data_IF_844155887122
#
_entry.id   IF_844155887122
#
_cell.length_a   1.000
_cell.length_b   1.000
_cell.length_c   1.000
_cell.angle_alpha   90.00
_cell.angle_beta   90.00
_cell.angle_gamma   90.00
#
_symmetry.space_group_name_H-M   'P 1'
#
loop_
_entity.id
_entity.type
_entity.pdbx_description
1 polymer ?
#
# COMPACT_ATOMS: atom_id res chain seq x y z
N UNK A 1 -10.14 52.09 -27.04
CA UNK A 1 -9.19 51.32 -27.85
C UNK A 1 -7.97 51.31 -27.06
N UNK A 2 -7.04 52.10 -26.68
CA UNK A 2 -6.02 51.91 -26.30
C UNK A 2 -5.87 50.81 -24.78
N UNK A 3 -6.57 51.01 -23.67
CA UNK A 3 -6.73 50.01 -22.63
C UNK A 3 -6.49 48.52 -23.25
N UNK A 4 -7.24 48.39 -24.38
CA UNK A 4 -7.93 47.22 -24.69
C UNK A 4 -6.74 46.24 -25.62
N UNK A 5 -5.57 47.40 -26.17
CA UNK A 5 -4.10 46.84 -26.75
C UNK A 5 -3.53 46.60 -25.95
N UNK A 6 -3.53 47.50 -24.89
CA UNK A 6 -2.38 47.00 -23.52
C UNK A 6 -2.63 45.61 -22.77
N UNK A 7 -3.72 45.73 -22.58
CA UNK A 7 -4.12 44.48 -21.85
C UNK A 7 -3.90 43.60 -22.87
N UNK A 8 -4.25 43.16 -24.27
CA UNK A 8 -4.16 42.32 -25.10
C UNK A 8 -2.30 41.99 -25.12
N UNK A 9 -1.25 42.81 -24.99
CA UNK A 9 0.01 42.80 -24.97
C UNK A 9 0.84 42.36 -23.82
N UNK A 10 0.14 42.34 -22.30
CA UNK A 10 0.41 42.16 -20.97
C UNK A 10 0.28 40.93 -20.72
N UNK A 11 1.70 40.22 -20.16
CA UNK A 11 2.27 39.28 -19.61
C UNK A 11 1.50 39.41 -18.66
N UNK A 12 0.74 37.63 -18.36
CA UNK A 12 0.01 37.16 -17.17
C UNK A 12 0.66 36.28 -16.51
N UNK A 13 1.39 36.10 -15.81
CA UNK A 13 1.67 34.58 -14.52
C UNK A 13 0.50 34.39 -14.15
N UNK A 14 0.55 33.01 -13.60
CA UNK A 14 -0.80 32.44 -13.33
C UNK A 14 0.04 31.85 -12.05
N UNK A 15 -0.14 30.71 -10.70
CA UNK A 15 0.13 29.94 -9.89
C UNK A 15 -1.03 28.93 -9.87
N UNK A 16 -1.11 27.69 -10.15
CA UNK A 16 -1.63 27.24 -9.95
C UNK A 16 -1.19 25.76 -9.31
N UNK A 17 -1.85 25.25 -8.11
CA UNK A 17 -1.26 23.66 -8.28
C UNK A 17 -2.76 22.43 -8.70
N UNK A 18 -1.60 21.59 -9.32
CA UNK A 18 -2.91 20.46 -10.35
C UNK A 18 -3.26 19.38 -9.47
N UNK A 19 -2.22 19.15 -8.66
CA UNK A 19 -2.48 18.23 -7.56
C UNK A 19 -1.61 17.94 -6.64
N UNK A 20 -2.49 18.04 -5.46
CA UNK A 20 -1.27 17.94 -4.17
C UNK A 20 -2.60 16.20 -3.57
N UNK A 21 -1.87 15.25 -3.84
CA UNK A 21 -2.26 14.29 -3.19
C UNK A 21 -1.54 12.88 -3.08
N UNK A 22 -1.57 11.53 -2.50
CA UNK A 22 -0.79 10.38 -2.10
C UNK A 22 -0.25 9.88 -3.31
N UNK A 23 0.19 10.74 -4.63
CA UNK A 23 0.80 10.82 -5.57
C UNK A 23 1.79 11.48 -5.66
N UNK A 24 1.88 12.82 -5.42
CA UNK A 24 3.26 13.67 -5.02
C UNK A 24 2.30 15.15 -5.07
N UNK A 25 3.38 15.97 -5.48
CA UNK A 25 2.47 17.35 -5.59
C UNK A 25 2.75 17.87 -6.96
N UNK A 26 1.69 19.00 -7.90
CA UNK A 26 2.55 19.43 -9.10
C UNK A 26 2.23 20.87 -9.09
N UNK A 27 2.82 21.66 -9.09
CA UNK A 27 2.57 23.12 -9.06
C UNK A 27 3.27 23.40 -10.75
N UNK A 28 2.14 24.42 -11.05
CA UNK A 28 2.48 24.38 -12.36
C UNK A 28 2.14 26.47 -12.33
N UNK A 29 2.96 27.15 -13.43
CA UNK A 29 3.47 28.11 -13.29
C UNK A 29 2.96 29.25 -14.81
N UNK A 30 1.63 28.85 -15.34
CA UNK A 30 1.41 28.98 -16.74
C UNK A 30 1.76 30.77 -17.12
N UNK A 31 2.41 31.16 -18.38
CA UNK A 31 2.17 32.42 -18.55
C UNK A 31 1.41 32.45 -19.61
N UNK A 32 0.65 33.79 -19.61
CA UNK A 32 -0.47 33.59 -20.91
C UNK A 32 -0.11 35.30 -21.54
N UNK A 33 0.26 35.02 -22.93
CA UNK A 33 0.59 36.82 -23.80
C UNK A 33 -0.40 36.68 -24.97
N UNK A 34 -0.97 37.74 -25.36
CA UNK A 34 -1.69 37.74 -26.49
C UNK A 34 -2.78 36.99 -26.46
N UNK A 35 -3.95 36.74 -25.38
CA UNK A 35 -4.48 35.23 -24.79
C UNK A 35 -3.72 34.10 -26.02
N UNK A 36 -2.69 34.02 -25.53
CA UNK A 36 -2.21 32.48 -26.06
C UNK A 36 -1.19 32.00 -24.55
N UNK A 37 -1.06 30.68 -24.18
CA UNK A 37 -0.06 30.62 -23.54
C UNK A 37 1.18 30.36 -23.68
N UNK A 38 2.16 31.33 -23.36
CA UNK A 38 3.52 31.12 -24.06
C UNK A 38 4.77 30.54 -23.09
N UNK A 39 4.40 30.21 -21.92
CA UNK A 39 5.41 29.17 -20.86
C UNK A 39 4.16 28.58 -20.07
N UNK A 40 4.62 26.98 -19.45
CA UNK A 40 4.14 26.25 -18.65
C UNK A 40 5.39 25.68 -17.92
N UNK A 41 6.41 26.79 -17.04
CA UNK A 41 6.73 26.37 -16.20
C UNK A 41 6.54 25.37 -14.76
N UNK A 42 7.08 24.07 -14.49
CA UNK A 42 6.38 23.39 -13.50
C UNK A 42 7.32 22.72 -12.58
N UNK A 43 7.16 22.68 -11.26
CA UNK A 43 7.65 22.45 -10.27
C UNK A 43 6.91 20.81 -9.62
N UNK A 44 7.76 19.59 -10.21
CA UNK A 44 6.81 18.51 -9.43
C UNK A 44 7.51 18.34 -8.04
N UNK A 45 7.13 17.88 -7.30
CA UNK A 45 7.62 17.29 -5.62
C UNK A 45 7.32 15.74 -5.64
N UNK A 46 7.26 14.85 -5.69
CA UNK A 46 7.88 13.77 -5.89
C UNK A 46 7.37 12.88 -4.60
N UNK A 47 6.91 12.05 -4.17
CA UNK A 47 6.75 11.51 -3.08
C UNK A 47 8.07 10.35 -2.32
N UNK A 48 9.31 10.98 -2.27
CA UNK A 48 10.46 10.26 -2.16
C UNK A 48 10.36 8.75 -1.33
N UNK A 49 9.54 8.21 -0.74
CA UNK A 49 9.38 6.92 0.07
C UNK A 49 7.67 6.73 0.38
N UNK A 50 7.07 6.01 -0.38
CA UNK A 50 5.56 5.36 -0.51
C UNK A 50 6.35 3.96 0.53
N UNK A 51 6.65 3.77 2.04
CA UNK A 51 6.71 3.17 2.58
C UNK A 51 5.29 2.23 2.79
N UNK A 52 5.36 1.11 1.68
CA UNK A 52 4.52 -0.12 2.09
C UNK A 52 4.53 -0.81 2.91
N UNK A 53 4.28 -0.21 4.09
CA UNK A 53 4.42 -1.48 5.59
C UNK A 53 4.21 -2.58 4.81
N UNK A 54 4.74 -3.64 4.38
CA UNK A 54 4.63 -5.25 3.93
C UNK A 54 4.64 -5.73 5.75
N UNK A 55 3.33 -6.09 5.32
CA UNK A 55 2.60 -6.70 6.82
C UNK A 55 3.87 -7.85 6.98
N UNK A 56 4.38 -7.40 8.58
CA UNK A 56 5.14 -8.45 8.85
C UNK A 56 4.70 -9.52 9.52
N UNK A 57 3.39 -9.59 9.75
CA UNK A 57 3.15 -10.90 10.57
C UNK A 57 1.52 -11.33 9.56
N UNK A 58 1.47 -12.28 8.94
CA UNK A 58 0.96 -13.20 8.51
C UNK A 58 -0.20 -14.42 9.78
N UNK A 59 -1.31 -14.10 10.25
CA UNK A 59 -1.88 -14.95 11.20
C UNK A 59 -2.53 -16.15 10.54
N UNK A 60 -2.57 -17.22 10.32
CA UNK A 60 -3.61 -18.47 9.90
C UNK A 60 -4.12 -19.57 10.98
N UNK A 61 -5.48 -19.67 10.64
CA UNK A 61 -5.95 -21.07 11.57
C UNK A 61 -5.55 -22.48 10.96
N UNK A 62 -5.40 -23.22 11.74
CA UNK A 62 -5.52 -24.64 10.86
C UNK A 62 -6.84 -25.78 11.61
N UNK A 63 -7.04 -26.67 10.62
CA UNK A 63 -7.89 -27.44 11.34
C UNK A 63 -7.19 -29.03 10.14
N UNK A 64 -6.93 -29.96 11.14
CA UNK A 64 -6.72 -31.20 10.18
C UNK A 64 -7.51 -32.07 10.97
N UNK A 65 -7.70 -33.20 9.86
CA UNK A 65 -8.28 -34.90 9.93
C UNK A 65 -7.69 -35.93 9.44
N UNK A 66 -6.85 -36.65 10.02
CA UNK A 66 -6.85 -38.14 9.30
C UNK A 66 -7.00 -39.48 9.94
N UNK A 67 -6.65 -40.47 9.03
CA UNK A 67 -7.29 -41.73 8.96
C UNK A 67 -7.22 -42.04 10.08
N UNK A 68 -6.51 -42.23 11.26
CA UNK A 68 -6.34 -42.40 12.08
C UNK A 68 -7.02 -42.10 13.32
N UNK A 69 -8.42 -41.30 12.90
CA UNK A 69 -9.17 -40.60 13.59
C UNK A 69 -8.67 -39.27 14.90
N UNK A 70 -7.49 -39.01 14.28
CA UNK A 70 -6.99 -37.63 14.87
C UNK A 70 -7.39 -36.47 14.33
N UNK A 71 -8.48 -35.65 15.20
CA UNK A 71 -8.50 -34.65 14.58
C UNK A 71 -7.67 -33.61 15.46
N UNK A 72 -7.56 -32.09 14.59
CA UNK A 72 -6.78 -31.44 15.45
C UNK A 72 -7.19 -29.63 14.91
N UNK A 73 -6.78 -28.77 15.88
CA UNK A 73 -7.29 -27.63 15.60
C UNK A 73 -6.16 -26.74 16.08
N UNK A 74 -5.75 -25.72 15.40
CA UNK A 74 -4.43 -24.70 15.66
C UNK A 74 -4.41 -23.31 15.30
N UNK A 75 -3.53 -22.57 15.27
CA UNK A 75 -3.25 -21.67 14.76
C UNK A 75 -1.59 -21.40 14.71
N UNK A 76 -1.53 -20.30 14.28
CA UNK A 76 -0.22 -19.53 13.76
C UNK A 76 0.39 -18.58 13.37
N UNK A 77 2.05 -17.61 13.34
CA UNK A 77 2.31 -16.66 12.48
C UNK A 77 3.15 -17.30 12.03
N UNK A 78 3.32 -16.18 10.78
CA UNK A 78 4.40 -16.27 9.79
C UNK A 78 5.25 -14.42 10.46
N UNK A 79 6.25 -14.60 10.30
CA UNK A 79 7.30 -13.12 9.91
C UNK A 79 8.06 -13.72 9.09
N UNK A 80 7.81 -13.25 7.89
CA UNK A 80 9.06 -12.87 6.63
C UNK A 80 8.38 -14.31 5.89
N UNK A 81 9.12 -15.26 6.03
CA UNK A 81 9.60 -16.63 5.54
C UNK A 81 9.92 -17.83 6.78
N UNK A 82 9.68 -17.16 8.18
CA UNK A 82 9.92 -17.92 8.65
C UNK A 82 7.83 -17.74 9.65
N UNK A 83 7.37 -19.37 10.14
CA UNK A 83 6.33 -19.21 10.80
C UNK A 83 6.21 -20.39 11.88
N UNK A 84 5.60 -20.17 12.70
CA UNK A 84 5.53 -20.79 14.11
C UNK A 84 3.83 -21.44 13.91
N UNK A 85 3.63 -22.43 14.67
CA UNK A 85 1.79 -22.65 15.05
C UNK A 85 2.50 -23.84 16.10
N UNK A 86 1.05 -23.77 16.58
CA UNK A 86 0.53 -24.57 17.81
C UNK A 86 -0.62 -25.21 17.02
N UNK A 87 -1.18 -25.99 17.39
CA UNK A 87 -2.20 -27.45 17.05
C UNK A 87 -2.53 -28.32 18.13
N UNK A 88 -3.88 -28.48 18.55
CA UNK A 88 -4.45 -28.99 19.68
C UNK A 88 -4.68 -30.24 18.62
N UNK A 89 -4.49 -31.80 19.40
CA UNK A 89 -4.77 -32.66 18.70
C UNK A 89 -5.71 -33.07 19.59
N UNK A 90 -7.14 -34.02 19.37
CA UNK A 90 -7.40 -35.31 19.42
C UNK A 90 -7.74 -36.39 19.21
N UNK A 91 -7.50 -37.08 20.24
CA UNK A 91 -8.40 -38.77 19.21
C UNK A 91 -9.81 -38.92 19.47
N UNK A 92 -10.73 -39.15 18.58
CA UNK A 92 -11.93 -39.54 19.06
C UNK A 92 -12.25 -40.58 19.23
N UNK A 93 -11.93 -41.73 18.91
CA UNK A 93 -11.47 -43.39 19.51
C UNK A 93 -11.05 -43.59 20.83
N UNK A 94 -10.02 -43.17 20.64
CA UNK A 94 -8.99 -43.81 21.96
C UNK A 94 -9.19 -42.66 23.17
N UNK A 95 -9.93 -41.52 22.95
CA UNK A 95 -9.96 -40.47 23.98
C UNK A 95 -8.79 -39.62 24.49
N UNK A 96 -7.79 -39.89 23.79
CA UNK A 96 -5.87 -39.69 23.91
C UNK A 96 -6.18 -37.63 23.57
N UNK A 97 -5.59 -36.90 23.99
CA UNK A 97 -5.37 -35.44 23.73
C UNK A 97 -3.65 -35.39 23.64
N UNK A 98 -3.35 -34.12 22.48
CA UNK A 98 -2.03 -34.38 22.51
C UNK A 98 -1.86 -32.87 21.80
N UNK A 99 -0.71 -31.93 22.41
CA UNK A 99 -0.36 -30.74 21.65
C UNK A 99 1.27 -31.30 20.39
N UNK A 100 0.75 -30.41 19.69
CA UNK A 100 1.70 -30.22 18.46
C UNK A 100 2.18 -28.69 18.38
N UNK A 101 3.57 -28.41 18.20
CA UNK A 101 4.28 -27.08 17.92
C UNK A 101 5.26 -27.76 17.09
N UNK A 102 5.22 -26.76 15.98
CA UNK A 102 5.95 -26.81 14.69
C UNK A 102 6.60 -25.74 14.29
N UNK A 103 7.55 -25.41 13.13
CA UNK A 103 8.39 -24.68 12.55
C UNK A 103 8.10 -24.32 10.97
N UNK A 104 7.08 -23.46 9.96
CA UNK A 104 7.26 -23.63 8.99
C UNK A 104 8.17 -22.29 8.63
N UNK A 105 8.76 -22.82 6.84
CA UNK A 105 9.84 -21.98 6.38
C UNK A 105 9.33 -21.94 4.80
N UNK A 106 8.86 -20.51 4.79
CA UNK A 106 8.08 -20.30 3.05
C UNK A 106 9.08 -20.22 2.25
N UNK A 107 9.81 -20.64 1.39
CA UNK A 107 10.36 -20.28 0.47
C UNK A 107 10.01 -19.90 -1.28
#
# INVERSE_FOLDING_TARGET
TAKIISDYIAERTYSLTLFDNLHGKLDITPTIQYNTLTAVPYTFTPIEKTIYSRQKWTFFTTASFNTFNIAGVGGGVFRNNIGVHYKYLWNTELNVKGHELGVNIMF
#
